data_IF_955064526344
#
_entry.id   IF_955064526344
#
_cell.length_a   1.000
_cell.length_b   1.000
_cell.length_c   1.000
_cell.angle_alpha   90.00
_cell.angle_beta   90.00
_cell.angle_gamma   90.00
#
_symmetry.space_group_name_H-M   'P 1'
#
loop_
_entity.id
_entity.type
_entity.pdbx_description
1 polymer ?
#
# COMPACT_ATOMS: atom_id res chain seq x y z
N UNK A 1 21.26 4.43 -15.09
CA UNK A 1 21.07 4.50 -13.14
C UNK A 1 20.12 5.53 -12.65
N UNK A 2 19.22 5.36 -12.21
CA UNK A 2 18.04 6.61 -11.78
C UNK A 2 18.70 6.49 -10.26
N UNK A 3 18.75 7.75 -9.77
CA UNK A 3 19.51 8.31 -8.31
C UNK A 3 18.35 8.03 -7.42
N UNK A 4 18.54 7.31 -5.91
CA UNK A 4 17.69 6.96 -5.42
C UNK A 4 16.93 8.07 -5.00
N UNK A 5 15.76 8.09 -4.88
CA UNK A 5 14.66 9.09 -4.27
C UNK A 5 13.58 8.56 -3.39
N UNK A 6 13.38 8.39 -2.34
CA UNK A 6 12.36 8.47 -1.17
C UNK A 6 11.21 8.34 -1.93
N UNK A 7 9.95 7.76 -2.34
CA UNK A 7 8.64 8.64 -2.22
C UNK A 7 8.45 8.59 -0.83
N UNK A 8 7.38 9.82 -0.76
CA UNK A 8 7.27 10.26 -0.10
C UNK A 8 6.02 9.48 0.28
N UNK A 9 5.51 9.42 2.06
CA UNK A 9 4.42 8.40 2.47
C UNK A 9 3.96 8.65 3.50
N UNK A 10 3.11 9.17 4.27
CA UNK A 10 2.43 9.92 4.83
C UNK A 10 1.83 8.40 6.33
N UNK A 11 2.48 7.83 6.35
CA UNK A 11 2.00 6.36 7.35
C UNK A 11 1.57 6.89 8.71
N UNK A 12 1.41 8.19 8.90
CA UNK A 12 0.40 9.07 10.06
C UNK A 12 -1.02 8.96 9.43
N UNK A 13 -1.28 8.54 8.22
CA UNK A 13 -2.70 8.98 7.53
C UNK A 13 -3.63 7.69 8.13
N UNK A 14 -4.98 8.23 8.84
CA UNK A 14 -6.09 7.66 9.24
C UNK A 14 -6.85 6.68 8.13
N UNK A 15 -7.16 5.40 8.40
CA UNK A 15 -7.95 4.87 7.90
C UNK A 15 -9.28 5.65 6.54
N UNK A 16 -9.87 6.88 7.52
CA UNK A 16 -10.58 7.58 6.33
C UNK A 16 -9.97 8.58 5.66
N UNK A 17 -8.82 8.91 5.79
CA UNK A 17 -8.40 9.55 5.24
C UNK A 17 -7.59 8.77 3.94
N UNK A 18 -7.67 7.85 4.09
CA UNK A 18 -6.62 6.51 3.01
C UNK A 18 -7.96 6.21 2.08
N UNK A 19 -9.08 5.98 2.81
CA UNK A 19 -10.12 5.48 2.14
C UNK A 19 -11.03 7.18 1.57
N UNK A 20 -10.54 8.30 1.60
CA UNK A 20 -11.09 9.19 0.68
C UNK A 20 -10.44 9.42 -0.38
N UNK A 21 -8.58 9.23 -0.28
CA UNK A 21 -7.85 9.31 -1.38
C UNK A 21 -8.16 7.96 -2.13
N UNK A 22 -8.58 6.84 -1.83
CA UNK A 22 -8.88 5.88 -3.04
C UNK A 22 -9.99 6.42 -3.32
N UNK A 23 -11.19 6.75 -3.27
CA UNK A 23 -12.33 6.84 -4.06
C UNK A 23 -12.38 8.57 -4.42
N UNK A 24 -11.89 9.49 -3.94
CA UNK A 24 -12.38 10.58 -4.46
C UNK A 24 -13.90 11.39 -4.06
N UNK A 25 -14.25 11.87 -4.78
CA UNK A 25 -15.95 12.79 -5.00
C UNK A 25 -17.07 11.81 -5.35
N UNK A 26 -16.45 10.47 -5.58
CA UNK A 26 -17.02 9.17 -6.39
C UNK A 26 -18.22 8.31 -5.38
N UNK A 27 -17.79 8.68 -3.72
CA UNK A 27 -18.56 7.45 -3.20
C UNK A 27 -18.63 8.51 -1.82
N UNK A 28 -19.24 8.65 -0.88
CA UNK A 28 -19.52 8.61 0.39
C UNK A 28 -18.75 7.90 1.26
N UNK A 29 -17.62 7.86 1.90
CA UNK A 29 -16.95 6.97 2.86
C UNK A 29 -18.08 6.87 4.52
N UNK A 30 -18.40 6.20 4.65
CA UNK A 30 -19.41 5.82 5.79
C UNK A 30 -18.32 5.38 7.34
N UNK A 31 -17.08 4.62 6.79
CA UNK A 31 -16.66 4.08 7.63
C UNK A 31 -15.61 3.50 7.07
N UNK A 32 -14.71 3.91 8.11
CA UNK A 32 -12.83 2.79 7.39
C UNK A 32 -12.04 2.65 8.82
N UNK A 33 -11.83 1.40 8.45
CA UNK A 33 -10.72 0.84 9.75
C UNK A 33 -9.87 0.65 8.86
N UNK A 34 -8.61 0.41 9.64
CA UNK A 34 -7.22 0.02 9.43
C UNK A 34 -7.05 -1.12 10.60
N UNK A 35 -5.92 -2.29 9.98
CA UNK A 35 -6.02 -3.10 11.12
C UNK A 35 -3.91 -3.73 10.36
N UNK A 36 -3.40 -3.28 11.38
CA UNK A 36 -1.82 -3.17 10.80
C UNK A 36 -1.07 -2.96 11.61
N UNK A 37 0.43 -3.05 11.06
CA UNK A 37 1.68 -2.00 12.01
C UNK A 37 0.82 -0.73 11.13
N UNK A 38 1.31 0.39 12.20
CA UNK A 38 1.48 1.85 11.71
C UNK A 38 2.00 2.01 10.57
N UNK A 39 3.33 1.68 10.62
CA UNK A 39 4.48 1.86 9.38
C UNK A 39 4.25 0.75 7.90
N UNK A 40 3.20 0.10 8.15
CA UNK A 40 3.18 -0.54 7.14
C UNK A 40 1.53 0.11 6.20
N UNK A 41 0.91 1.34 6.02
CA UNK A 41 0.67 1.53 5.42
C UNK A 41 1.14 3.40 5.12
N UNK A 42 0.15 4.17 4.07
CA UNK A 42 0.14 5.19 4.30
C UNK A 42 -0.64 5.90 2.63
N UNK A 43 -0.18 7.30 2.92
CA UNK A 43 -0.55 8.09 1.53
C UNK A 43 0.39 8.18 1.10
N UNK A 44 0.91 7.84 -0.68
CA UNK A 44 2.18 8.32 -1.05
C UNK A 44 1.69 9.87 -2.23
N UNK A 45 2.45 10.21 -2.23
CA UNK A 45 2.77 11.27 -3.20
C UNK A 45 3.70 11.56 -4.38
N UNK A 46 3.51 12.04 -5.00
CA UNK A 46 5.09 12.47 -6.42
C UNK A 46 5.37 11.05 -6.90
N UNK A 47 4.10 10.06 -6.79
CA UNK A 47 4.23 8.92 -7.43
C UNK A 47 4.86 9.13 -9.15
N UNK A 48 4.27 9.51 -9.76
CA UNK A 48 4.89 9.97 -11.06
C UNK A 48 6.18 10.33 -11.75
N UNK A 49 6.65 10.99 -10.58
CA UNK A 49 7.90 11.69 -10.23
C UNK A 49 8.62 10.67 -9.81
N UNK A 50 8.94 9.89 -8.92
CA UNK A 50 9.75 9.18 -8.05
C UNK A 50 9.50 7.70 -7.95
N UNK A 51 8.18 7.29 -8.88
CA UNK A 51 8.07 5.68 -8.72
C UNK A 51 7.46 5.59 -10.18
N UNK A 52 8.02 6.46 -10.88
CA UNK A 52 7.02 5.96 -12.77
C UNK A 52 6.74 4.62 -13.20
N UNK A 53 5.76 3.80 -13.35
CA UNK A 53 4.88 2.97 -13.68
C UNK A 53 4.78 1.78 -13.05
N UNK A 54 4.91 2.62 -11.58
CA UNK A 54 4.98 1.30 -10.26
C UNK A 54 3.26 1.86 -9.42
N UNK A 55 3.32 3.01 -9.61
CA UNK A 55 2.64 3.68 -9.08
C UNK A 55 1.10 3.61 -9.99
N UNK A 56 -0.49 3.68 -9.45
CA UNK A 56 -1.25 4.13 -9.93
C UNK A 56 -1.28 5.34 -10.32
N UNK A 57 -0.86 6.43 -10.16
CA UNK A 57 -1.07 7.25 -10.41
C UNK A 57 -0.09 8.64 -9.35
N UNK A 58 -0.40 9.93 -9.07
CA UNK A 58 0.63 10.51 -8.52
C UNK A 58 0.45 10.66 -7.04
N UNK A 59 -0.76 10.31 -6.69
CA UNK A 59 -1.07 10.07 -5.46
C UNK A 59 -2.05 8.94 -4.75
N UNK A 60 -1.62 8.15 -3.90
CA UNK A 60 -2.37 6.77 -3.69
C UNK A 60 -1.87 6.71 -2.06
N UNK A 61 -2.96 5.38 -1.91
CA UNK A 61 -2.62 5.10 -0.83
C UNK A 61 -1.65 3.04 -1.12
N UNK A 62 -0.47 3.16 0.26
CA UNK A 62 0.43 1.63 0.20
C UNK A 62 -0.02 1.10 0.81
N UNK A 63 -0.11 -0.27 1.25
CA UNK A 63 -0.23 -1.45 1.88
C UNK A 63 1.24 -2.50 1.79
N UNK A 64 1.33 -2.26 2.99
CA UNK A 64 3.15 -3.30 3.00
C UNK A 64 2.95 -4.41 3.91
N UNK A 65 3.37 -5.10 3.84
CA UNK A 65 3.62 -6.36 4.49
C UNK A 65 5.09 -5.83 5.07
N UNK A 66 5.87 -5.14 4.85
CA UNK A 66 6.82 -4.46 5.36
C UNK A 66 6.70 -3.33 6.06
N UNK A 67 7.74 -2.27 5.81
CA UNK A 67 7.83 -1.10 5.98
C UNK A 67 6.84 -0.41 4.71
N UNK A 68 6.44 0.78 4.98
CA UNK A 68 5.92 1.16 3.73
C UNK A 68 7.00 2.22 2.87
N UNK A 69 7.72 2.98 4.29
CA UNK A 69 8.63 4.10 3.81
C UNK A 69 9.75 3.29 3.16
N UNK A 70 10.15 1.90 2.73
CA UNK A 70 10.83 0.85 2.44
C UNK A 70 10.97 0.47 1.26
N UNK A 71 9.46 1.36 0.51
CA UNK A 71 9.61 1.01 -1.45
C UNK A 71 10.17 1.36 -1.67
N UNK A 72 10.84 2.33 -1.14
CA UNK A 72 12.02 3.20 -2.47
C UNK A 72 13.24 3.38 -2.01
N UNK A 73 14.55 3.15 -2.10
CA UNK A 73 15.68 2.78 -1.37
C UNK A 73 16.04 4.69 -1.16
N UNK A 74 16.37 4.83 0.05
CA UNK A 74 17.52 6.62 0.40
C UNK A 74 18.31 6.67 -0.47
N UNK A 75 18.72 5.75 -0.82
CA UNK A 75 20.48 5.63 -1.58
C UNK A 75 20.58 4.51 -2.82
N UNK A 76 21.74 5.08 -2.92
CA UNK A 76 22.00 3.52 -4.17
C UNK A 76 21.26 3.44 -5.36
N UNK A 77 20.95 2.69 -5.87
CA UNK A 77 19.92 2.16 -6.56
C UNK A 77 18.67 1.30 -6.23
N UNK A 78 17.46 1.21 -7.44
CA UNK A 78 16.52 0.41 -7.05
C UNK A 78 17.05 -1.23 -6.98
N UNK A 79 16.36 -2.29 -6.10
CA UNK A 79 16.34 -3.30 -6.10
C UNK A 79 18.07 -3.41 -5.35
N UNK A 80 18.84 -3.71 -4.62
CA UNK A 80 19.80 -3.31 -4.14
C UNK A 80 20.70 -4.92 -3.51
N UNK A 81 19.45 -5.85 -2.91
CA UNK A 81 19.81 -6.63 -1.98
C UNK A 81 17.84 -7.89 -2.55
N UNK A 82 18.30 -8.84 -3.00
CA UNK A 82 17.37 -10.10 -3.31
C UNK A 82 16.60 -10.53 -2.08
N UNK A 83 16.89 -10.24 -0.84
CA UNK A 83 15.94 -10.61 0.32
C UNK A 83 16.00 -9.73 1.17
N UNK A 84 15.45 -8.35 0.76
CA UNK A 84 14.71 -7.16 1.69
C UNK A 84 13.65 -7.97 2.82
N UNK A 85 13.60 -7.71 3.95
CA UNK A 85 12.46 -8.04 5.13
C UNK A 85 12.31 -6.79 6.05
N UNK A 86 11.18 -6.59 6.47
CA UNK A 86 11.18 -5.67 7.65
C UNK A 86 9.72 -6.77 8.51
N UNK A 87 9.95 -7.18 9.82
CA UNK A 87 8.82 -7.94 10.23
C UNK A 87 8.06 -6.94 11.28
N UNK A 88 6.71 -6.69 10.82
CA UNK A 88 5.83 -5.89 11.19
C UNK A 88 5.05 -6.40 13.22
N UNK A 89 4.47 -5.39 13.15
CA UNK A 89 3.41 -6.07 14.18
C UNK A 89 2.37 -6.14 13.40
N UNK A 90 1.89 -6.30 12.16
CA UNK A 90 0.59 -6.31 11.50
C UNK A 90 -0.09 -7.86 12.23
N UNK A 91 -1.27 -8.11 10.97
CA UNK A 91 -2.24 -9.30 11.79
C UNK A 91 -1.58 -10.27 11.12
N UNK A 92 -1.68 -11.46 12.19
CA UNK A 92 -0.79 -13.06 11.52
C UNK A 92 -2.27 -13.53 11.92
N UNK A 93 -2.23 -14.66 10.68
CA UNK A 93 -2.92 -15.95 10.71
C UNK A 93 -4.98 -15.16 10.49
N UNK A 94 -4.94 -13.88 10.17
CA UNK A 94 -6.27 -14.00 9.38
C UNK A 94 -7.16 -14.82 8.73
N UNK A 95 -8.10 -14.59 9.02
CA UNK A 95 -8.83 -16.32 8.84
C UNK A 95 -9.24 -16.07 7.28
N UNK A 96 -9.32 -15.06 6.42
CA UNK A 96 -9.85 -14.32 5.72
C UNK A 96 -8.87 -13.98 4.56
N UNK A 97 -7.48 -14.06 5.10
CA UNK A 97 -6.64 -13.64 3.88
C UNK A 97 -5.81 -15.17 4.25
N UNK A 98 -6.06 -15.92 5.09
CA UNK A 98 -5.69 -17.69 4.88
C UNK A 98 -6.47 -18.18 4.11
N UNK A 99 -7.58 -18.12 4.27
CA UNK A 99 -8.86 -19.06 3.34
C UNK A 99 -8.22 -19.00 1.75
N UNK A 100 -8.32 -17.07 1.33
CA UNK A 100 -7.81 -17.10 -0.14
C UNK A 100 -6.79 -17.29 -0.08
N UNK A 101 -5.60 -17.01 0.47
CA UNK A 101 -3.82 -17.31 0.32
C UNK A 101 -4.28 -19.17 0.02
N UNK A 102 -4.82 -19.94 0.80
CA UNK A 102 -4.82 -21.12 0.78
C UNK A 102 -3.86 -21.87 1.88
N UNK A 103 -2.97 -20.67 2.96
CA UNK A 103 -1.73 -21.06 3.74
C UNK A 103 -1.56 -19.75 4.92
N UNK A 104 -1.11 -19.91 5.61
CA UNK A 104 -1.20 -18.89 7.04
C UNK A 104 -0.49 -17.92 6.67
N UNK A 105 -0.87 -16.68 6.78
CA UNK A 105 -0.75 -14.80 6.50
C UNK A 105 0.25 -14.55 7.78
N UNK A 106 1.12 -13.62 7.07
CA UNK A 106 1.61 -13.40 8.20
C UNK A 106 1.71 -11.03 7.74
N UNK A 107 2.24 -10.80 8.80
CA UNK A 107 2.06 -9.51 8.67
C UNK A 107 0.99 -8.61 7.95
N UNK A 108 -0.30 -8.72 7.77
CA UNK A 108 -1.12 -8.08 7.07
C UNK A 108 -1.51 -7.00 7.32
N UNK A 109 -1.67 -5.89 6.73
CA UNK A 109 -2.11 -4.70 6.65
C UNK A 109 -3.65 -4.79 5.78
N UNK A 110 -4.34 -4.35 6.67
CA UNK A 110 -5.59 -4.55 6.41
C UNK A 110 -6.57 -3.20 6.63
N UNK A 111 -7.21 -2.78 5.46
CA UNK A 111 -8.05 -1.72 4.80
C UNK A 111 -9.42 -1.91 4.86
N UNK A 112 -10.49 -1.82 5.89
CA UNK A 112 -11.89 -1.97 5.27
C UNK A 112 -11.93 -0.91 4.96
N UNK A 113 -13.20 -0.49 4.12
CA UNK A 113 -14.03 0.73 3.90
C UNK A 113 -15.30 0.20 3.67
N UNK A 114 -16.55 0.92 4.68
CA UNK A 114 -17.79 0.94 4.17
C UNK A 114 -18.20 2.25 3.28
N UNK A 115 -18.78 2.42 2.23
CA UNK A 115 -19.10 3.37 1.31
C UNK A 115 -20.21 3.16 0.61
N UNK A 116 -21.14 4.35 0.23
CA UNK A 116 -22.40 4.35 -0.34
C UNK A 116 -21.26 5.00 -1.90
N UNK A 117 -22.02 4.49 -3.05
CA UNK A 117 -21.43 4.93 -4.12
C UNK A 117 -22.53 5.90 -4.98
N UNK A 118 -22.00 7.11 -5.11
CA UNK A 118 -23.16 8.22 -6.08
C UNK A 118 -23.84 7.50 -7.83
N UNK A 119 -22.83 6.69 -8.03
CA UNK A 119 -22.86 6.25 -9.18
C UNK A 119 -23.61 4.92 -9.57
N UNK A 120 -23.43 3.81 -10.78
CA UNK A 120 -23.54 2.73 -10.70
C UNK A 120 -22.81 1.85 -10.72
N UNK A 121 -21.57 2.73 -11.31
CA UNK A 121 -20.52 1.82 -11.93
C UNK A 121 -19.04 2.39 -10.82
N UNK A 122 -18.37 1.35 -10.35
CA UNK A 122 -16.96 1.77 -9.47
C UNK A 122 -15.89 1.46 -10.00
N UNK A 123 -15.19 1.79 -10.44
CA UNK A 123 -13.33 1.60 -10.68
C UNK A 123 -12.37 1.94 -9.56
N UNK A 124 -11.53 0.39 -9.30
CA UNK A 124 -10.22 0.71 -8.90
C UNK A 124 -9.02 0.53 -9.26
N UNK A 125 -8.04 1.21 -9.46
CA UNK A 125 -6.75 0.40 -10.40
C UNK A 125 -6.22 0.59 -8.63
N UNK A 126 -5.52 -1.07 -8.81
CA UNK A 126 -4.61 -1.29 -8.14
C UNK A 126 -3.25 -2.29 -8.76
N UNK A 127 -2.23 -2.32 -8.44
CA UNK A 127 -0.72 -2.54 -8.58
C UNK A 127 -0.05 -3.45 -7.27
N UNK A 128 -0.07 -4.74 -7.67
CA UNK A 128 0.72 -5.87 -6.88
C UNK A 128 1.94 -5.27 -6.94
N UNK A 129 2.64 -5.30 -6.21
CA UNK A 129 4.65 -4.84 -6.30
C UNK A 129 5.05 -5.85 -5.45
N UNK A 130 5.93 -6.01 -5.50
CA UNK A 130 7.11 -7.24 -5.03
C UNK A 130 8.27 -6.70 -5.12
N UNK A 131 9.60 -7.26 -3.84
CA UNK A 131 10.89 -7.00 -4.14
C UNK A 131 11.36 -7.68 -4.98
N UNK A 132 10.53 -9.44 -5.07
CA UNK A 132 11.15 -9.61 -6.12
C UNK A 132 10.42 -9.91 -7.61
N UNK A 133 9.77 -8.75 -7.35
CA UNK A 133 9.64 -8.88 -9.36
C UNK A 133 10.12 -8.63 -10.55
N UNK A 134 11.36 -7.71 -9.83
CA UNK A 134 12.54 -7.53 -10.83
C UNK A 134 12.75 -8.72 -11.10
N UNK A 135 13.23 -9.63 -10.25
CA UNK A 135 14.48 -10.92 -9.82
C UNK A 135 13.79 -12.13 -10.72
N UNK A 136 12.31 -12.09 -11.00
CA UNK A 136 12.04 -13.40 -11.66
C UNK A 136 10.88 -13.09 -12.80
#
# INVERSE_FOLDING_TARGET
MVAASELPIDTGATAVEMAQNIFGSGVVVTGATFSGDNDSSGIYTNGDTVAPGVTPGDTGIILSTGDAEDFTNSSGQSNQSNSTSTNTSGVNNNAQLNAAAGAGTRDAAILDIDFIPTGSVMTMKFVFSSEEYPEF
#
